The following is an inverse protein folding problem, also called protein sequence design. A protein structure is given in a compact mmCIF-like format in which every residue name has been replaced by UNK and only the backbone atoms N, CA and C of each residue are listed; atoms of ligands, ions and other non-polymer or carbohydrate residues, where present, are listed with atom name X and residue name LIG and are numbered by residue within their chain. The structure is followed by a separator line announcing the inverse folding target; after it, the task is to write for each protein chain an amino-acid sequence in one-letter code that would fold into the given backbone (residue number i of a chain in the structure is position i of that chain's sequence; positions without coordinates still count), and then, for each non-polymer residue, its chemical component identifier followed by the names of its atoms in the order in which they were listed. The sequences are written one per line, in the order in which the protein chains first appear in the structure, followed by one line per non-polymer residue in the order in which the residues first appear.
data_IF_078400151840
#
_entry.id   IF_078400151840
#
_cell.length_a   1.000
_cell.length_b   1.000
_cell.length_c   1.000
_cell.angle_alpha   90.00
_cell.angle_beta   90.00
_cell.angle_gamma   90.00
#
_symmetry.space_group_name_H-M   'P 1'
#
loop_
_entity.id
_entity.type
_entity.pdbx_description
1 polymer ?
#
# COMPACT_ATOMS: atom_id res chain seq x y z
N UNK A 1 9.16 -12.16 12.53
CA UNK A 1 8.97 -11.20 11.17
C UNK A 1 9.94 -10.98 10.07
N UNK A 2 10.97 -10.95 10.76
CA UNK A 2 12.51 -11.08 9.44
C UNK A 2 12.25 -11.79 8.22
N UNK A 3 12.25 -13.49 8.82
CA UNK A 3 11.83 -15.03 8.05
C UNK A 3 10.56 -14.72 7.17
N UNK A 4 9.75 -14.08 7.32
CA UNK A 4 8.00 -13.71 6.20
C UNK A 4 8.32 -12.79 5.29
N UNK A 5 9.02 -12.38 5.93
CA UNK A 5 9.40 -10.73 5.02
C UNK A 5 10.54 -11.52 3.74
N UNK A 6 11.54 -12.24 4.29
CA UNK A 6 12.49 -12.35 3.15
C UNK A 6 11.56 -13.64 1.79
N UNK A 7 10.47 -14.43 2.89
CA UNK A 7 10.02 -15.38 1.93
C UNK A 7 9.23 -14.32 0.95
N UNK A 8 8.09 -13.51 1.29
CA UNK A 8 7.29 -13.15 0.77
C UNK A 8 8.78 -12.40 -0.70
N UNK A 9 9.64 -11.76 -0.14
CA UNK A 9 10.49 -10.96 -1.07
C UNK A 9 11.11 -12.03 -2.00
N UNK A 10 11.64 -13.07 -1.79
CA UNK A 10 11.85 -14.26 -2.99
C UNK A 10 10.66 -15.03 -3.26
N UNK A 11 9.79 -15.01 -3.07
CA UNK A 11 8.12 -15.35 -3.57
C UNK A 11 8.49 -14.26 -5.37
N UNK A 12 8.50 -13.32 -4.70
CA UNK A 12 8.20 -12.65 -5.84
C UNK A 12 9.09 -11.25 -6.50
N UNK A 13 10.34 -12.58 -6.79
CA UNK A 13 11.85 -11.97 -7.23
C UNK A 13 11.88 -10.84 -7.21
N UNK A 14 12.03 -10.05 -5.86
CA UNK A 14 12.34 -8.93 -5.63
C UNK A 14 11.90 -7.27 -5.95
N UNK A 15 10.33 -7.30 -6.83
CA UNK A 15 9.56 -6.56 -7.15
C UNK A 15 8.56 -5.54 -6.40
N UNK A 16 8.52 -5.77 -5.40
CA UNK A 16 7.63 -5.88 -4.58
C UNK A 16 8.18 -4.49 -3.41
N UNK A 17 7.64 -3.34 -3.34
CA UNK A 17 7.62 -2.44 -2.44
C UNK A 17 7.37 -2.61 -1.34
N UNK A 18 7.86 -1.97 0.46
CA UNK A 18 7.06 -1.58 1.43
C UNK A 18 5.45 -2.04 1.34
N UNK A 19 5.18 -1.41 0.26
CA UNK A 19 3.67 -1.00 0.69
C UNK A 19 2.65 -2.66 0.16
N UNK A 20 3.64 -3.05 -0.37
CA UNK A 20 2.84 -4.63 -0.74
C UNK A 20 3.63 -5.53 0.06
N UNK A 21 4.42 -5.51 0.23
CA UNK A 21 4.72 -6.78 1.45
C UNK A 21 4.14 -6.32 2.78
N UNK A 22 4.00 -4.45 3.12
CA UNK A 22 3.04 -4.67 4.07
C UNK A 22 1.37 -5.10 3.74
N UNK A 23 0.87 -5.51 2.60
CA UNK A 23 -0.56 -5.33 2.30
C UNK A 23 -0.46 -7.05 2.53
N UNK A 24 0.25 -7.91 2.06
CA UNK A 24 0.71 -9.21 2.15
C UNK A 24 0.47 -9.85 3.49
N UNK A 25 1.35 -9.06 4.43
CA UNK A 25 2.20 -9.37 5.77
C UNK A 25 0.57 -9.19 6.45
N UNK A 26 -0.10 -8.16 6.48
CA UNK A 26 -1.44 -7.53 7.00
C UNK A 26 -2.28 -8.39 6.73
N UNK A 27 -2.40 -9.18 5.28
CA UNK A 27 -3.42 -10.35 5.16
C UNK A 27 -2.93 -11.44 5.93
N UNK A 28 -1.81 -11.42 6.19
CA UNK A 28 -1.61 -13.43 6.66
C UNK A 28 -1.61 -13.06 8.22
N UNK A 29 -1.66 -11.68 8.76
CA UNK A 29 -1.78 -11.19 10.32
C UNK A 29 -3.29 -11.26 10.31
N UNK A 30 -4.23 -10.75 9.71
CA UNK A 30 -5.48 -10.77 10.00
C UNK A 30 -6.38 -11.65 11.11
N UNK A 31 -6.02 -12.94 10.06
CA UNK A 31 -7.00 -13.80 11.16
C UNK A 31 -6.10 -13.83 12.76
N UNK A 32 -4.74 -13.25 13.03
CA UNK A 32 -3.80 -13.24 14.09
C UNK A 32 -4.21 -12.05 14.82
N UNK A 33 -5.50 -11.38 14.22
CA UNK A 33 -5.52 -9.88 14.67
C UNK A 33 -4.30 -9.13 14.98
N UNK A 34 -3.14 -9.31 14.20
CA UNK A 34 -1.61 -8.22 14.70
C UNK A 34 -1.66 -7.51 13.55
N UNK A 35 -1.36 -6.22 13.62
CA UNK A 35 -0.87 -5.56 12.49
C UNK A 35 0.57 -5.16 12.67
N UNK A 36 0.83 -4.67 11.16
CA UNK A 36 2.15 -4.63 10.59
C UNK A 36 2.11 -2.91 10.71
N UNK A 37 3.31 -2.09 11.24
CA UNK A 37 2.90 -1.09 10.82
C UNK A 37 4.24 -0.71 9.24
N UNK A 38 3.82 -0.01 8.31
CA UNK A 38 4.87 0.15 7.01
C UNK A 38 6.19 0.53 7.68
N UNK A 39 6.24 1.42 8.45
CA UNK A 39 7.81 1.83 8.83
C UNK A 39 8.70 0.94 9.57
N UNK A 40 7.86 0.05 10.34
CA UNK A 40 7.98 -1.19 10.75
C UNK A 40 9.46 -2.02 9.81
N UNK A 41 8.24 -1.95 8.33
CA UNK A 41 8.56 -2.96 7.61
C UNK A 41 9.56 -2.44 6.70
N UNK A 42 9.71 -1.50 6.61
CA UNK A 42 10.89 -0.05 5.90
C UNK A 42 11.87 -0.40 6.70
N UNK A 43 11.78 -0.57 7.88
CA UNK A 43 13.39 -0.46 8.73
C UNK A 43 14.35 -1.93 8.61
N UNK A 44 13.23 -2.67 8.90
CA UNK A 44 13.51 -4.46 8.46
C UNK A 44 13.95 -4.66 7.16
N UNK A 45 12.99 -4.06 6.28
CA UNK A 45 13.89 -4.35 4.59
C UNK A 45 15.50 -3.83 4.48
N UNK A 46 15.97 -2.60 5.05
CA UNK A 46 16.93 -2.01 5.19
C UNK A 46 17.89 -2.28 6.14
N UNK A 47 17.17 -2.99 7.41
CA UNK A 47 18.12 -3.77 7.65
C UNK A 47 18.68 -5.79 6.97
N UNK A 48 18.02 -6.22 6.89
CA UNK A 48 18.42 -6.81 5.50
C UNK A 48 18.79 -6.94 4.44
N UNK A 49 19.12 -5.29 4.20
CA UNK A 49 19.90 -5.00 2.86
C UNK A 49 18.84 -5.14 0.60
N UNK A 50 17.08 -5.49 1.99
CA UNK A 50 16.61 -5.25 0.89
C UNK A 50 16.16 -4.44 -0.20
N UNK A 51 16.08 -4.19 -1.07
CA UNK A 51 15.76 -2.83 -2.20
C UNK A 51 14.76 -3.73 -3.10
N UNK A 52 13.51 -2.54 -2.69
CA UNK A 52 12.70 -2.86 -3.81
C UNK A 52 13.17 -2.32 -5.14
N UNK A 53 12.77 -3.56 -5.95
CA UNK A 53 12.78 -2.87 -7.57
C UNK A 53 11.59 -2.43 -8.01
N UNK A 54 11.63 -0.54 -7.65
CA UNK A 54 10.66 -0.38 -8.10
C UNK A 54 10.69 0.05 -9.97
N UNK A 55 9.84 -0.75 -10.52
CA UNK A 55 9.99 -0.62 -12.20
C UNK A 55 8.58 -0.35 -12.36
N UNK A 56 7.58 -0.09 -11.10
CA UNK A 56 5.78 0.60 -11.38
C UNK A 56 5.47 1.10 -10.05
N UNK A 57 5.28 2.23 -9.99
CA UNK A 57 4.30 2.06 -8.22
C UNK A 57 3.15 1.39 -8.00
N UNK A 58 3.46 0.01 -7.62
CA UNK A 58 2.33 -0.49 -6.42
C UNK A 58 1.23 0.13 -6.36
N UNK A 59 -0.78 -0.19 -7.09
CA UNK A 59 -1.61 0.64 -6.55
C UNK A 59 -2.40 -0.91 -5.92
N UNK A 60 -2.82 -0.54 -4.95
CA UNK A 60 -3.71 -1.24 -4.05
C UNK A 60 -5.25 -1.40 -5.04
N UNK A 61 -5.54 -2.37 -5.24
CA UNK A 61 -6.71 -2.23 -5.93
C UNK A 61 -7.65 -1.71 -5.09
N UNK A 62 -8.29 -0.60 -5.16
CA UNK A 62 -9.10 -0.03 -3.74
C UNK A 62 -10.00 -0.63 -4.36
N UNK A 63 -10.86 -1.25 -4.02
CA UNK A 63 -12.31 -1.93 -4.13
C UNK A 63 -13.04 -0.23 -3.84
N UNK A 64 -13.61 -0.64 -5.11
CA UNK A 64 -14.14 1.03 -5.49
C UNK A 64 -14.85 1.63 -4.25
N UNK A 65 -14.57 2.60 -3.72
CA UNK A 65 -15.30 3.49 -2.93
C UNK A 65 -16.40 3.80 -4.33
N UNK A 66 -17.85 3.68 -3.60
CA UNK A 66 -18.63 4.26 -4.39
C UNK A 66 -18.56 5.86 -4.14
N UNK A 67 -18.79 6.22 -5.11
CA UNK A 67 -18.22 7.87 -5.11
C UNK A 67 -20.02 8.31 -3.96
N UNK A 68 -19.31 9.02 -3.31
CA UNK A 68 -20.47 10.06 -2.34
C UNK A 68 -20.45 11.16 -1.65
N UNK A 69 -19.41 12.13 -2.86
CA UNK A 69 -18.28 13.14 -2.07
C UNK A 69 -18.01 13.64 -3.57
N UNK A 70 -18.63 14.44 -4.69
CA UNK A 70 -18.63 14.98 -5.64
C UNK A 70 -18.46 16.43 -4.66
N UNK A 71 -17.18 17.06 -5.47
CA UNK A 71 -16.49 18.04 -5.07
C UNK A 71 -17.37 19.00 -5.72
N UNK A 72 -18.27 20.24 -4.77
CA UNK A 72 -18.90 21.59 -4.97
C UNK A 72 -17.75 22.48 -5.42
N UNK A 73 -17.20 22.44 -7.23
CA UNK A 73 -16.51 23.57 -7.12
C UNK A 73 -17.29 23.71 -8.78
N UNK A 74 -17.89 25.48 -8.53
CA UNK A 74 -17.45 26.32 -9.65
C UNK A 74 -18.49 26.11 -10.93
N UNK A 75 -19.80 26.92 -10.72
CA UNK A 75 -20.13 27.89 -11.64
C UNK A 75 -20.78 28.99 -11.54
N UNK A 76 -19.63 30.55 -11.74
CA UNK A 76 -20.33 31.88 -11.67
C UNK A 76 -20.51 32.46 -12.45
N UNK A 77 -22.04 32.38 -13.13
CA UNK A 77 -22.28 33.70 -13.92
C UNK A 77 -23.93 33.83 -13.25
N UNK A 78 -23.85 35.42 -12.88
CA UNK A 78 -24.59 36.49 -12.62
C UNK A 78 -25.97 35.72 -14.00
N UNK A 79 -27.14 36.35 -13.70
CA UNK A 79 -27.79 36.88 -14.30
C UNK A 79 -28.99 37.52 -14.06
N UNK A 80 -30.16 38.30 -13.57
CA UNK A 80 -31.49 38.66 -13.22
C UNK A 80 -32.63 38.35 -14.61
N UNK A 81 -33.58 38.15 -13.92
CA UNK A 81 -34.50 38.86 -13.61
C UNK A 81 -35.78 38.04 -13.14
#
# INVERSE_FOLDING_TARGET
MKQRILRIFAEFKQRYGVMKIHHELNLELQPLQLRCNPRRISRLMKELDIHSVTVNKWKAASASKTGSGANSLRDDHLTSY
#
